data_IF_270568615294
#
_entry.id   IF_270568615294
#
_cell.length_a   1.000
_cell.length_b   1.000
_cell.length_c   1.000
_cell.angle_alpha   90.00
_cell.angle_beta   90.00
_cell.angle_gamma   90.00
#
_symmetry.space_group_name_H-M   'P 1'
#
loop_
_entity.id
_entity.type
_entity.pdbx_description
1 polymer ?
#
# COMPACT_ATOMS: atom_id res chain seq x y z
N UNK A 1 43.12 1.28 -2.80
CA UNK A 1 42.15 1.95 -3.29
C UNK A 1 40.93 1.33 -3.38
N UNK A 2 39.70 1.96 -2.08
CA UNK A 2 38.68 1.26 -2.88
C UNK A 2 37.91 1.86 -3.73
N UNK A 3 37.18 1.31 -5.07
CA UNK A 3 37.04 2.20 -5.92
C UNK A 3 36.13 3.02 -5.44
N UNK A 4 35.75 4.22 -5.98
CA UNK A 4 34.76 4.96 -5.57
C UNK A 4 33.35 4.59 -5.91
N UNK A 5 33.00 4.31 -7.02
CA UNK A 5 31.91 2.86 -7.73
C UNK A 5 31.78 2.06 -6.65
N UNK A 6 32.32 1.17 -5.79
CA UNK A 6 32.11 0.19 -4.95
C UNK A 6 31.60 0.38 -3.61
N UNK A 7 32.45 1.46 -3.60
CA UNK A 7 31.58 2.57 -2.30
C UNK A 7 30.37 2.85 -2.54
N UNK A 8 29.92 3.65 -3.68
CA UNK A 8 28.67 4.13 -3.73
C UNK A 8 27.31 2.59 -3.82
N UNK A 9 27.99 1.73 -4.42
CA UNK A 9 27.39 0.46 -4.59
C UNK A 9 27.11 -0.18 -3.74
N UNK A 10 27.87 -0.19 -2.64
CA UNK A 10 28.02 -0.73 -1.33
C UNK A 10 26.98 -0.33 -0.42
N UNK A 11 27.02 1.41 -0.30
CA UNK A 11 26.37 2.19 0.09
C UNK A 11 24.49 2.12 -0.12
N UNK A 12 24.71 1.89 -1.80
CA UNK A 12 23.13 2.06 -1.78
C UNK A 12 22.45 0.34 -1.54
N UNK A 13 23.19 -0.71 -1.56
CA UNK A 13 22.79 -1.76 -1.13
C UNK A 13 22.25 -1.85 0.22
N UNK A 14 23.13 -1.19 1.00
CA UNK A 14 22.39 -1.02 2.15
C UNK A 14 21.33 -0.01 2.89
N UNK A 15 20.43 0.39 1.61
CA UNK A 15 19.65 0.96 1.61
C UNK A 15 17.76 0.05 1.20
N UNK A 16 18.34 -1.24 0.76
CA UNK A 16 17.47 -1.74 -0.33
C UNK A 16 16.53 -2.61 1.46
N UNK A 17 15.18 -3.13 1.43
CA UNK A 17 14.85 -4.44 1.87
C UNK A 17 15.49 -5.59 1.73
N UNK A 18 16.06 -5.79 3.14
CA UNK A 18 16.37 -7.46 3.15
C UNK A 18 15.54 -8.42 2.28
N UNK A 19 15.88 -9.76 1.56
CA UNK A 19 15.14 -10.88 1.17
C UNK A 19 13.63 -11.00 2.36
N UNK A 20 14.49 -11.04 3.66
CA UNK A 20 13.16 -11.37 4.65
C UNK A 20 12.09 -10.44 5.03
N UNK A 21 12.93 -9.36 4.30
CA UNK A 21 11.65 -7.94 4.74
C UNK A 21 10.92 -7.94 3.98
N UNK A 22 11.27 -8.01 2.47
CA UNK A 22 10.18 -8.34 1.10
C UNK A 22 9.44 -9.38 1.35
N UNK A 23 10.02 -10.49 1.53
CA UNK A 23 9.13 -11.74 1.81
C UNK A 23 8.10 -11.89 3.26
N UNK A 24 8.32 -11.14 3.99
CA UNK A 24 7.48 -10.51 5.33
C UNK A 24 6.21 -9.78 5.36
N UNK A 25 6.91 -8.83 4.06
CA UNK A 25 5.53 -7.87 3.67
C UNK A 25 5.13 -8.26 2.56
N UNK A 26 5.42 -9.36 1.77
CA UNK A 26 4.33 -9.81 0.67
C UNK A 26 3.85 -10.76 1.51
N UNK A 27 3.81 -11.65 2.09
CA UNK A 27 3.57 -12.53 3.10
C UNK A 27 1.90 -12.19 4.01
N UNK A 28 2.47 -10.71 4.52
CA UNK A 28 1.37 -9.98 5.30
C UNK A 28 0.31 -9.36 4.43
N UNK A 29 0.54 -9.09 3.15
CA UNK A 29 0.41 -8.49 2.31
C UNK A 29 -1.19 -9.76 1.89
N UNK A 30 -0.52 -10.91 1.35
CA UNK A 30 -1.45 -11.69 0.57
C UNK A 30 -2.50 -11.99 1.97
N UNK A 31 -1.86 -12.64 2.59
CA UNK A 31 -2.56 -13.03 3.89
C UNK A 31 -3.70 -11.76 4.30
N UNK A 32 -3.80 -10.56 4.52
CA UNK A 32 -4.97 -10.12 4.58
C UNK A 32 -6.08 -9.64 3.47
N UNK A 33 -5.03 -9.53 2.09
CA UNK A 33 -6.19 -10.01 0.73
C UNK A 33 -7.46 -11.21 0.79
N UNK A 34 -6.35 -12.30 1.03
CA UNK A 34 -7.27 -13.27 1.49
C UNK A 34 -7.85 -13.26 2.28
N UNK A 35 -8.15 -12.59 3.69
CA UNK A 35 -8.55 -12.57 4.65
C UNK A 35 -10.53 -11.58 4.65
N UNK A 36 -10.09 -10.89 3.48
CA UNK A 36 -11.04 -9.89 3.15
C UNK A 36 -11.85 -10.28 1.84
N UNK A 37 -10.96 -11.38 0.89
CA UNK A 37 -11.84 -11.72 -0.02
C UNK A 37 -12.89 -12.96 0.91
N UNK A 38 -12.24 -13.67 2.00
CA UNK A 38 -13.15 -14.69 2.74
C UNK A 38 -13.80 -14.22 3.44
N UNK A 39 -13.57 -12.91 3.52
CA UNK A 39 -14.73 -11.96 4.30
C UNK A 39 -16.39 -11.62 3.92
N UNK A 40 -15.93 -12.14 2.21
CA UNK A 40 -16.91 -11.35 1.22
C UNK A 40 -16.79 -10.21 0.91
N UNK A 41 -15.70 -9.64 0.84
CA UNK A 41 -15.51 -8.29 0.15
C UNK A 41 -14.80 -8.52 -1.13
N UNK A 42 -15.75 -8.17 -2.48
CA UNK A 42 -15.75 -8.72 -4.14
C UNK A 42 -14.77 -7.51 -4.30
N UNK A 43 -13.53 -7.32 -4.38
CA UNK A 43 -12.45 -7.10 -4.41
C UNK A 43 -11.36 -7.29 -5.43
N UNK A 44 -10.55 -6.47 -6.29
CA UNK A 44 -9.01 -7.03 -6.66
C UNK A 44 -8.21 -5.79 -5.34
N UNK A 45 -7.00 -6.85 -5.58
CA UNK A 45 -6.12 -6.11 -4.80
C UNK A 45 -4.84 -5.89 -5.52
N UNK A 46 -4.28 -4.75 -5.35
CA UNK A 46 -3.13 -4.08 -6.23
C UNK A 46 -2.21 -3.52 -4.83
N UNK A 47 -0.99 -4.04 -5.27
CA UNK A 47 0.36 -3.13 -4.33
C UNK A 47 0.14 -1.59 -5.11
N UNK A 48 0.86 -1.07 -4.66
CA UNK A 48 0.94 0.68 -5.17
C UNK A 48 2.31 1.10 -4.74
N UNK A 49 2.74 2.42 -5.24
CA UNK A 49 3.86 2.56 -4.79
C UNK A 49 5.44 2.35 -5.13
N UNK A 50 5.83 2.35 -3.75
CA UNK A 50 7.75 2.09 -4.14
C UNK A 50 7.38 0.47 -4.32
N UNK A 51 6.51 -0.43 -3.65
CA UNK A 51 6.86 -1.67 -3.21
C UNK A 51 6.06 -2.50 -5.03
N UNK A 52 5.63 -1.77 -5.57
CA UNK A 52 5.06 -2.17 -6.60
C UNK A 52 6.21 -2.06 -7.49
N UNK A 53 6.89 -0.71 -7.54
CA UNK A 53 7.96 -0.52 -8.69
C UNK A 53 9.61 -1.09 -8.41
N UNK A 54 9.39 -1.78 -7.47
CA UNK A 54 10.59 -2.36 -6.65
C UNK A 54 11.36 -1.81 -6.41
N UNK A 55 11.09 -0.09 -5.89
CA UNK A 55 11.79 0.76 -5.34
C UNK A 55 11.61 1.48 -3.82
N UNK A 56 10.78 0.21 -2.76
CA UNK A 56 10.91 0.62 -1.37
C UNK A 56 12.25 0.07 -1.03
N UNK A 57 12.35 1.23 0.02
CA UNK A 57 13.63 1.41 0.51
C UNK A 57 13.51 1.42 2.20
N UNK A 58 14.65 1.31 2.91
CA UNK A 58 14.73 1.33 4.26
C UNK A 58 14.48 3.01 4.68
N UNK A 59 13.35 3.26 5.16
CA UNK A 59 13.67 5.12 5.28
C UNK A 59 14.61 5.16 6.56
N UNK A 60 16.01 5.77 6.40
CA UNK A 60 16.61 6.59 7.59
C UNK A 60 17.21 7.96 7.86
N UNK A 61 16.45 8.08 9.28
CA UNK A 61 16.44 9.50 10.09
C UNK A 61 16.92 9.15 11.46
N UNK A 62 17.49 10.58 11.30
CA UNK A 62 18.00 10.51 13.15
C UNK A 62 19.69 9.07 13.65
N UNK A 63 19.96 9.22 12.65
CA UNK A 63 20.63 7.35 13.03
C UNK A 63 20.21 6.61 12.60
N UNK A 64 18.99 6.36 12.32
CA UNK A 64 18.46 4.65 12.70
C UNK A 64 17.60 4.28 11.43
N UNK A 65 16.80 3.21 11.30
CA UNK A 65 16.81 2.31 10.17
C UNK A 65 15.00 3.19 10.68
N UNK A 66 14.14 3.43 9.68
CA UNK A 66 12.58 3.60 10.15
C UNK A 66 12.00 2.61 9.33
N UNK A 67 10.47 2.14 10.26
CA UNK A 67 9.49 1.84 9.73
C UNK A 67 9.45 2.16 7.99
N UNK A 68 8.97 0.93 7.03
CA UNK A 68 8.95 1.40 6.15
C UNK A 68 7.36 1.30 5.53
N UNK A 69 6.62 1.89 4.60
CA UNK A 69 5.71 1.88 3.92
C UNK A 69 4.89 0.84 2.76
N UNK A 70 3.77 0.04 2.85
CA UNK A 70 3.42 -0.37 1.43
C UNK A 70 2.09 -0.08 1.60
N UNK A 71 1.81 0.21 0.71
CA UNK A 71 0.34 0.61 0.09
C UNK A 71 -0.29 -0.64 -1.03
N UNK A 72 -1.11 -0.47 -0.68
CA UNK A 72 -2.50 -1.59 -1.65
C UNK A 72 -3.73 -0.91 -1.85
N UNK A 73 -3.46 -0.91 -3.18
CA UNK A 73 -5.45 -0.84 -3.22
C UNK A 73 -6.41 -1.76 -2.47
N UNK A 74 -7.85 -1.56 -2.60
CA UNK A 74 -8.78 -2.29 -2.46
C UNK A 74 -9.94 -2.03 -3.14
N UNK A 75 -9.94 -2.34 -4.36
CA UNK A 75 -10.83 -1.82 -5.71
C UNK A 75 -11.96 -2.55 -5.53
N UNK A 76 -12.97 -1.85 -4.88
CA UNK A 76 -14.48 -2.48 -4.92
C UNK A 76 -15.08 -3.02 -5.88
N UNK A 77 -15.47 -3.83 -6.96
CA UNK A 77 -16.54 -4.09 -7.97
C UNK A 77 -17.73 -3.42 -7.84
N UNK A 78 -17.90 -2.27 -7.92
CA UNK A 78 -18.90 -1.42 -7.38
C UNK A 78 -18.94 0.04 -8.65
N UNK A 79 -19.88 0.16 -8.72
CA UNK A 79 -20.49 1.26 -9.52
C UNK A 79 -20.73 2.22 -8.58
N UNK A 80 -19.26 3.37 -9.06
CA UNK A 80 -19.23 4.25 -8.36
C UNK A 80 -20.70 5.73 -7.81
N UNK A 81 -21.77 5.05 -9.40
CA UNK A 81 -22.58 5.92 -9.26
C UNK A 81 -23.74 5.32 -8.26
N UNK A 82 -23.43 4.05 -7.46
CA UNK A 82 -24.17 3.41 -6.67
C UNK A 82 -23.88 3.52 -4.94
N UNK A 83 -22.83 4.16 -4.76
CA UNK A 83 -21.48 4.29 -3.82
C UNK A 83 -21.36 5.81 -3.56
N UNK A 84 -20.06 5.73 -2.45
CA UNK A 84 -19.79 6.81 -1.89
C UNK A 84 -18.43 6.56 -1.46
N UNK A 85 -17.48 7.29 -1.11
CA UNK A 85 -16.42 7.32 -0.47
C UNK A 85 -16.02 6.89 1.18
N UNK A 86 -17.17 7.32 1.61
CA UNK A 86 -17.44 6.53 3.13
C UNK A 86 -17.80 5.14 3.08
N UNK A 87 -18.66 4.98 2.19
CA UNK A 87 -19.20 3.67 2.16
C UNK A 87 -18.21 2.53 1.95
N UNK A 88 -17.51 3.08 0.69
CA UNK A 88 -16.40 2.27 0.63
C UNK A 88 -15.50 1.90 1.49
N UNK A 89 -15.47 3.01 1.82
CA UNK A 89 -14.11 2.84 3.04
C UNK A 89 -14.66 2.44 4.36
N UNK A 90 -15.55 2.72 4.66
CA UNK A 90 -16.23 1.71 5.98
C UNK A 90 -16.38 0.20 5.66
N UNK A 91 -17.01 -0.33 4.38
CA UNK A 91 -16.83 -1.24 4.04
C UNK A 91 -15.95 -1.85 4.19
N UNK A 92 -14.34 -1.43 3.81
CA UNK A 92 -13.16 -1.92 3.97
C UNK A 92 -13.05 -2.44 5.40
N UNK A 93 -13.11 -1.42 5.84
CA UNK A 93 -12.56 -0.67 7.45
C UNK A 93 -13.06 -1.81 8.88
N UNK A 94 -14.60 -2.00 8.34
CA UNK A 94 -15.64 -2.69 9.34
C UNK A 94 -15.11 -4.33 9.33
N UNK A 95 -14.37 -4.99 8.42
CA UNK A 95 -13.90 -6.30 8.14
C UNK A 95 -12.84 -5.99 9.28
N UNK A 96 -11.66 -5.16 8.71
CA UNK A 96 -10.43 -5.05 9.48
C UNK A 96 -10.58 -5.02 11.32
N UNK A 97 -11.65 -4.04 11.06
CA UNK A 97 -12.25 -4.09 12.77
C UNK A 97 -13.06 -5.38 13.04
N UNK A 98 -13.62 -6.58 12.65
CA UNK A 98 -13.92 -7.72 13.20
C UNK A 98 -13.40 -8.70 13.31
N UNK A 99 -11.82 -8.39 12.87
CA UNK A 99 -10.61 -9.42 12.79
C UNK A 99 -9.65 -9.22 14.17
N UNK A 100 -9.85 -10.53 15.05
CA UNK A 100 -9.15 -10.21 15.92
C UNK A 100 -7.69 -10.05 15.98
N UNK A 101 -7.53 -10.21 14.84
CA UNK A 101 -5.59 -10.21 14.37
C UNK A 101 -5.26 -8.85 13.85
N UNK A 102 -6.25 -8.08 12.76
CA UNK A 102 -6.05 -7.01 12.11
C UNK A 102 -6.63 -5.60 13.06
N UNK A 103 -7.59 -5.74 13.87
CA UNK A 103 -7.77 -4.99 15.12
C UNK A 103 -7.04 -4.60 15.67
N UNK A 104 -6.00 -5.05 16.21
CA UNK A 104 -4.92 -5.02 16.92
C UNK A 104 -3.59 -4.16 16.27
N UNK A 105 -3.72 -4.36 15.23
CA UNK A 105 -2.57 -3.58 14.42
C UNK A 105 -3.19 -2.52 13.48
N UNK A 106 -4.71 -2.37 14.14
CA UNK A 106 -5.04 -0.54 13.28
C UNK A 106 -4.48 0.09 14.01
N UNK A 107 -4.16 1.10 13.18
CA UNK A 107 -3.80 2.83 13.56
C UNK A 107 -4.57 3.46 13.69
N UNK A 108 -5.12 4.74 14.25
CA UNK A 108 -5.70 5.47 14.35
C UNK A 108 -6.11 6.00 13.27
N UNK A 109 -7.28 5.91 12.62
CA UNK A 109 -7.96 6.10 11.56
C UNK A 109 -8.13 7.16 10.95
N UNK A 110 -7.18 7.11 9.46
CA UNK A 110 -6.79 8.30 8.38
C UNK A 110 -8.09 8.86 7.54
N UNK A 111 -8.27 9.50 6.71
CA UNK A 111 -9.37 10.28 6.22
C UNK A 111 -9.35 9.04 4.88
N UNK A 112 -8.19 8.85 4.42
CA UNK A 112 -7.95 8.32 3.41
C UNK A 112 -7.75 6.58 3.27
N UNK A 113 -7.07 6.03 4.04
CA UNK A 113 -6.60 4.46 4.11
C UNK A 113 -6.79 3.94 5.51
N UNK A 114 -6.90 2.66 5.63
CA UNK A 114 -6.48 1.85 6.76
C UNK A 114 -5.10 1.30 7.19
N UNK A 115 -4.73 2.40 8.26
CA UNK A 115 -3.35 1.83 8.29
C UNK A 115 -2.96 0.61 9.57
N UNK A 116 -2.20 -0.36 8.93
CA UNK A 116 -2.11 -1.42 10.07
C UNK A 116 -0.63 -1.74 9.89
N UNK A 117 -0.10 -1.86 11.56
CA UNK A 117 0.94 -1.72 11.85
C UNK A 117 1.82 -2.99 12.19
N UNK A 118 2.93 -3.62 11.34
CA UNK A 118 3.33 -4.82 11.84
C UNK A 118 4.74 -4.63 12.63
N UNK A 119 4.67 -5.00 13.58
CA UNK A 119 6.30 -4.78 14.42
C UNK A 119 7.23 -5.94 13.64
N UNK A 120 8.62 -5.13 14.23
CA UNK A 120 10.02 -5.83 14.04
C UNK A 120 9.76 -6.67 13.76
N UNK A 121 10.72 -7.82 12.23
CA UNK A 121 10.70 -8.72 12.09
C UNK A 121 11.96 -9.29 11.78
N UNK A 122 13.21 -8.13 11.69
CA UNK A 122 13.86 -8.24 11.45
C UNK A 122 15.23 -6.89 11.50
N UNK A 123 16.30 -6.85 12.56
CA UNK A 123 16.95 -5.73 12.93
C UNK A 123 16.33 -4.77 13.62
N UNK A 124 15.06 -4.63 14.25
CA UNK A 124 14.50 -3.69 14.60
C UNK A 124 13.21 -2.66 14.00
N UNK A 125 13.51 -3.29 12.48
CA UNK A 125 12.39 -2.64 11.68
C UNK A 125 11.14 -2.88 11.07
N UNK A 126 9.90 -2.14 11.76
CA UNK A 126 8.58 -2.92 11.57
C UNK A 126 8.58 -2.21 9.95
N UNK A 127 7.03 -2.11 9.28
CA UNK A 127 6.60 -1.60 8.15
C UNK A 127 4.96 -1.33 8.25
N UNK A 128 4.34 -0.55 7.44
CA UNK A 128 2.93 -0.25 7.98
C UNK A 128 2.33 -0.88 6.33
N UNK A 129 1.58 -1.10 6.48
CA UNK A 129 0.53 -1.44 5.53
C UNK A 129 -0.70 -0.72 4.89
N UNK A 130 -0.70 0.12 4.36
CA UNK A 130 -1.86 1.18 4.00
C UNK A 130 -3.06 0.57 3.14
N UNK A 131 -4.38 0.28 3.70
CA UNK A 131 -5.33 -0.01 2.40
C UNK A 131 -6.03 1.11 2.36
N UNK A 132 -6.05 1.22 0.94
CA UNK A 132 -6.81 1.99 0.20
C UNK A 132 -7.59 1.86 -0.58
N UNK A 133 -8.94 1.86 -0.02
CA UNK A 133 -10.55 1.44 -0.91
C UNK A 133 -10.59 2.45 -2.21
N UNK A 134 -11.06 1.59 -2.90
CA UNK A 134 -11.83 2.24 -4.28
C UNK A 134 -12.17 1.86 -4.92
N UNK A 135 -12.92 2.23 -6.16
CA UNK A 135 -14.03 1.53 -7.02
C UNK A 135 -13.45 1.96 -8.31
N UNK A 136 -13.73 0.63 -9.29
CA UNK A 136 -13.70 0.53 -10.47
C UNK A 136 -14.37 2.01 -11.24
N UNK A 137 -13.74 2.92 -12.27
CA UNK A 137 -14.56 3.70 -13.25
C UNK A 137 -14.88 3.03 -14.56
N UNK A 138 -16.06 2.96 -14.55
CA UNK A 138 -16.51 1.82 -15.88
C UNK A 138 -16.35 2.43 -17.16
N UNK A 139 -16.17 3.97 -17.38
CA UNK A 139 -16.19 4.18 -18.95
C UNK A 139 -14.55 4.66 -18.85
N UNK A 140 -14.39 4.25 -19.93
CA UNK A 140 -13.15 4.48 -20.89
C UNK A 140 -11.66 4.90 -20.16
N UNK A 141 -11.73 4.70 -18.86
CA UNK A 141 -10.37 4.67 -18.12
C UNK A 141 -10.20 3.54 -17.35
N UNK A 142 -9.19 2.97 -17.55
CA UNK A 142 -8.87 1.47 -16.78
C UNK A 142 -8.64 1.99 -15.52
N UNK A 143 -8.65 3.42 -14.64
CA UNK A 143 -8.43 3.55 -13.70
C UNK A 143 -9.15 3.66 -12.69
N UNK A 144 -8.85 3.61 -11.48
CA UNK A 144 -9.02 3.02 -9.90
C UNK A 144 -9.29 4.52 -9.51
N UNK A 145 -10.45 5.15 -9.17
CA UNK A 145 -10.90 6.09 -8.61
C UNK A 145 -10.64 5.84 -6.76
N UNK A 146 -9.65 6.07 -6.29
CA UNK A 146 -9.52 6.70 -4.68
C UNK A 146 -10.90 7.40 -4.42
N UNK A 147 -11.58 7.07 -3.43
CA UNK A 147 -12.74 7.67 -3.12
C UNK A 147 -12.91 8.39 -1.78
N UNK A 148 -11.86 7.91 -1.23
CA UNK A 148 -10.93 8.61 0.52
C UNK A 148 -11.27 10.06 0.26
N UNK A 149 -11.55 10.86 0.08
CA UNK A 149 -10.90 12.43 -0.04
C UNK A 149 -9.88 12.80 -0.65
N UNK A 150 -9.25 12.11 -1.90
CA UNK A 150 -8.75 12.53 -2.62
C UNK A 150 -9.63 13.61 -4.13
N UNK A 151 -8.84 14.59 -4.37
CA UNK A 151 -9.52 15.49 -5.15
C UNK A 151 -9.08 14.30 -6.64
N UNK A 152 -10.23 13.67 -7.04
CA UNK A 152 -10.64 13.30 -8.53
C UNK A 152 -9.66 13.57 -9.53
N UNK A 153 -9.47 15.40 -10.10
CA UNK A 153 -8.30 15.98 -10.42
C UNK A 153 -7.03 15.52 -10.59
N UNK A 154 -6.57 15.96 -9.38
CA UNK A 154 -5.44 15.15 -8.76
C UNK A 154 -4.80 13.84 -9.57
N UNK A 155 -5.92 12.85 -9.36
CA UNK A 155 -5.49 11.16 -9.46
C UNK A 155 -5.92 11.51 -10.93
N UNK A 156 -6.42 11.76 -11.25
CA UNK A 156 -6.73 11.94 -13.83
C UNK A 156 -4.89 12.35 -13.74
N UNK A 157 -4.66 13.68 -13.16
CA UNK A 157 -3.30 13.68 -12.99
C UNK A 157 -2.17 13.19 -13.25
N UNK A 158 -2.00 12.39 -12.02
CA UNK A 158 -1.12 11.24 -11.71
C UNK A 158 -1.34 10.37 -12.66
N UNK A 159 -2.24 9.66 -13.09
CA UNK A 159 -2.62 8.58 -14.03
C UNK A 159 -1.83 8.87 -15.23
N UNK A 160 -2.23 10.46 -15.86
CA UNK A 160 -1.74 10.94 -17.38
C UNK A 160 -0.18 10.78 -17.01
N UNK A 161 0.16 11.22 -16.31
CA UNK A 161 1.35 11.12 -16.07
C UNK A 161 2.23 9.73 -16.15
N UNK A 162 1.65 8.88 -15.26
CA UNK A 162 2.24 7.60 -15.41
C UNK A 162 2.56 7.01 -16.48
N UNK A 163 0.94 7.35 -17.43
CA UNK A 163 0.74 6.66 -18.72
C UNK A 163 2.37 7.51 -20.07
N UNK A 164 2.15 8.85 -19.55
CA UNK A 164 3.64 9.38 -20.62
C UNK A 164 4.66 8.95 -20.38
N UNK A 165 5.17 8.28 -18.80
CA UNK A 165 6.30 8.21 -18.57
C UNK A 165 6.79 6.61 -19.47
N UNK A 166 5.81 5.54 -19.26
CA UNK A 166 6.08 4.41 -19.65
C UNK A 166 6.08 3.60 -18.58
N UNK A 167 5.76 3.07 -17.50
CA UNK A 167 5.90 2.84 -16.44
C UNK A 167 4.39 1.65 -16.07
N UNK A 168 4.12 1.34 -17.31
CA UNK A 168 2.97 0.67 -17.28
C UNK A 168 3.53 -0.71 -18.43
#
# INVERSE_FOLDING_TARGET
>A
MLNKDNYILNSLSDLDLSPTMEKNARDKYIALCKYLSEKGLDSDFQPQGSFLIGTTIKPYRDGKNQDYDLDVLAILKRNKDETNAERVKNDVGDLIKESGIYSDKLKKEDSNCWTLEYAEVSNGIGFSLDVVPAVDEIDDIKNVIILSGVDISKVKKTVAITEKKGYL
#
